data_IF_873976873824
#
_entry.id   IF_873976873824
#
_cell.length_a   1.000
_cell.length_b   1.000
_cell.length_c   1.000
_cell.angle_alpha   90.00
_cell.angle_beta   90.00
_cell.angle_gamma   90.00
#
_symmetry.space_group_name_H-M   'P 1'
#
loop_
_entity.id
_entity.type
_entity.pdbx_description
1 polymer ?
#
# COMPACT_ATOMS: atom_id res chain seq x y z
N UNK A 1 -37.60 -3.55 -14.94
CA UNK A 1 -36.77 -3.84 -14.19
C UNK A 1 -37.38 -3.98 -12.93
N UNK A 2 -37.49 -4.92 -11.56
CA UNK A 2 -37.14 -5.14 -9.95
C UNK A 2 -36.26 -5.01 -9.87
N UNK A 3 -36.14 -4.33 -8.31
CA UNK A 3 -35.12 -4.72 -7.70
C UNK A 3 -34.80 -5.71 -6.36
N UNK A 4 -34.17 -6.42 -7.03
CA UNK A 4 -34.20 -8.29 -5.86
C UNK A 4 -33.19 -7.93 -4.65
N UNK A 5 -32.07 -7.30 -4.84
CA UNK A 5 -30.89 -7.83 -3.43
C UNK A 5 -29.94 -6.50 -4.20
N UNK A 6 -28.86 -6.34 -3.23
CA UNK A 6 -27.99 -5.36 -3.20
C UNK A 6 -26.96 -6.80 -2.15
N UNK A 7 -26.02 -6.68 -3.10
CA UNK A 7 -24.83 -7.48 -2.33
C UNK A 7 -23.37 -6.47 -2.19
N UNK A 8 -23.15 -6.78 -0.72
CA UNK A 8 -22.35 -5.49 -0.73
C UNK A 8 -20.80 -6.43 -0.37
N UNK A 9 -19.86 -5.80 -0.84
CA UNK A 9 -18.02 -6.71 -0.67
C UNK A 9 -17.51 -4.94 0.13
N UNK A 10 -17.34 -4.93 1.08
CA UNK A 10 -16.88 -3.58 1.22
C UNK A 10 -17.61 -2.47 1.34
N UNK A 11 -16.48 -1.85 0.43
CA UNK A 11 -17.17 -0.17 -0.19
C UNK A 11 -18.07 -0.14 -1.91
N UNK A 12 -18.11 -1.61 -2.24
CA UNK A 12 -18.31 -1.85 -3.17
C UNK A 12 -19.48 -2.78 -3.53
N UNK A 13 -20.79 -1.97 -4.37
CA UNK A 13 -21.95 -2.77 -4.25
C UNK A 13 -22.86 -3.33 -5.64
N UNK A 14 -23.30 -4.51 -5.64
CA UNK A 14 -23.76 -5.08 -6.60
C UNK A 14 -25.10 -5.18 -6.69
N UNK A 15 -25.99 -4.39 -7.35
CA UNK A 15 -26.83 -4.25 -7.28
C UNK A 15 -28.09 -5.40 -8.36
N UNK A 16 -28.96 -5.76 -8.23
CA UNK A 16 -29.33 -7.15 -8.85
C UNK A 16 -31.06 -6.88 -9.33
N UNK A 17 -31.39 -6.72 -10.27
CA UNK A 17 -32.47 -6.53 -11.28
C UNK A 17 -33.46 -7.26 -11.52
N UNK A 18 -34.22 -7.43 -11.69
CA UNK A 18 -35.15 -8.76 -12.49
C UNK A 18 -35.88 -8.28 -13.62
N UNK A 19 -36.50 -8.23 -14.45
CA UNK A 19 -37.26 -8.10 -15.23
C UNK A 19 -39.01 -8.80 -15.68
N UNK A 20 -39.64 -8.14 -14.58
CA UNK A 20 -41.06 -8.74 -14.61
C UNK A 20 -41.77 -9.76 -15.49
N UNK A 21 -41.65 -9.20 -17.09
CA UNK A 21 -42.11 -10.06 -17.81
C UNK A 21 -41.17 -11.19 -18.50
N UNK A 22 -39.96 -10.96 -18.85
CA UNK A 22 -39.07 -11.53 -19.50
C UNK A 22 -37.79 -12.52 -18.29
N UNK A 23 -38.38 -11.66 -17.19
CA UNK A 23 -37.49 -12.89 -16.04
C UNK A 23 -35.90 -12.76 -16.00
N UNK A 24 -35.34 -12.15 -16.88
CA UNK A 24 -33.93 -11.55 -17.32
C UNK A 24 -33.36 -11.23 -16.28
N UNK A 25 -32.19 -11.64 -15.78
CA UNK A 25 -31.77 -10.64 -14.48
C UNK A 25 -30.73 -9.80 -15.05
N UNK A 26 -30.15 -8.56 -14.58
CA UNK A 26 -29.38 -7.53 -14.53
C UNK A 26 -28.73 -7.01 -13.39
N UNK A 27 -27.20 -7.15 -13.53
CA UNK A 27 -26.32 -6.30 -12.91
C UNK A 27 -25.74 -5.00 -12.68
N UNK A 28 -26.33 -4.23 -11.74
CA UNK A 28 -25.37 -2.98 -11.97
C UNK A 28 -24.30 -3.13 -10.81
N UNK A 29 -23.44 -2.62 -11.09
CA UNK A 29 -22.41 -2.49 -10.50
C UNK A 29 -21.95 -1.10 -10.09
N UNK A 30 -21.42 -0.31 -8.53
CA UNK A 30 -21.56 0.62 -8.18
C UNK A 30 -19.78 1.25 -8.69
N UNK A 31 -18.73 0.22 -9.22
CA UNK A 31 -18.09 0.65 -9.51
C UNK A 31 -17.90 -0.14 -10.98
N UNK A 32 -16.93 0.24 -12.50
CA UNK A 32 -16.64 -0.27 -13.22
C UNK A 32 -15.72 -0.85 -13.09
N UNK A 33 -15.68 -2.14 -13.02
CA UNK A 33 -14.36 -3.40 -12.89
C UNK A 33 -13.69 -3.71 -14.10
N UNK A 34 -14.39 -3.49 -15.18
CA UNK A 34 -13.49 -3.23 -16.51
C UNK A 34 -12.55 -1.96 -16.69
N UNK A 35 -12.93 -1.45 -16.32
CA UNK A 35 -12.10 -0.05 -16.65
C UNK A 35 -10.52 0.09 -15.72
N UNK A 36 -9.44 -0.32 -16.40
CA UNK A 36 -8.09 -0.30 -15.68
C UNK A 36 -7.60 0.66 -15.49
N UNK A 37 -8.07 2.07 -15.70
CA UNK A 37 -8.07 3.19 -15.66
C UNK A 37 -7.63 4.04 -14.05
N UNK A 38 -8.58 3.48 -13.00
CA UNK A 38 -8.19 3.39 -12.02
C UNK A 38 -8.25 2.28 -10.65
N UNK A 39 -7.81 3.04 -9.98
CA UNK A 39 -7.86 2.11 -8.88
C UNK A 39 -9.36 1.36 -8.35
N UNK A 40 -9.67 0.43 -8.01
CA UNK A 40 -10.76 -0.23 -7.36
C UNK A 40 -11.36 0.39 -5.95
N UNK A 41 -12.75 0.89 -5.43
CA UNK A 41 -12.66 1.31 -4.58
C UNK A 41 -12.01 1.08 -2.77
N UNK A 42 -12.16 -0.69 -3.15
CA UNK A 42 -11.83 -1.30 -1.96
C UNK A 42 -9.98 -1.49 -1.99
N UNK A 43 -9.51 -0.82 -3.35
CA UNK A 43 -7.64 -0.96 -3.07
C UNK A 43 -7.41 0.65 -2.75
N UNK A 44 -8.03 1.40 -3.54
CA UNK A 44 -7.89 2.36 -2.96
C UNK A 44 -8.12 2.88 -1.53
N UNK A 45 -9.21 2.57 -1.27
CA UNK A 45 -9.54 2.44 0.54
C UNK A 45 -7.92 1.94 1.70
N UNK A 46 -8.02 0.92 1.38
CA UNK A 46 -6.76 0.10 1.83
C UNK A 46 -5.55 0.91 1.85
N UNK A 47 -5.01 1.36 -0.25
CA UNK A 47 -3.75 2.09 0.36
C UNK A 47 -3.79 3.56 1.00
N UNK A 48 -4.97 4.17 0.89
CA UNK A 48 -5.07 5.37 1.62
C UNK A 48 -4.91 5.41 2.89
N UNK A 49 -5.34 4.12 3.64
CA UNK A 49 -5.41 3.77 5.12
C UNK A 49 -3.83 3.60 5.27
N UNK A 50 -3.01 2.70 4.42
CA UNK A 50 -1.90 3.08 4.51
C UNK A 50 -0.68 4.53 4.51
N UNK A 51 -1.35 5.03 3.92
CA UNK A 51 -0.69 6.52 3.18
C UNK A 51 -0.80 7.35 4.57
N UNK A 52 -2.17 7.37 5.24
CA UNK A 52 -2.23 7.85 6.30
C UNK A 52 -1.88 7.27 7.74
N UNK A 53 -0.87 6.45 7.63
CA UNK A 53 -0.93 5.46 8.93
C UNK A 53 -2.05 4.90 9.86
N UNK A 54 -3.10 4.39 9.34
CA UNK A 54 -4.35 3.81 9.84
C UNK A 54 -4.08 2.44 9.86
N UNK A 55 -4.57 1.56 10.53
CA UNK A 55 -5.41 0.27 10.39
C UNK A 55 -6.59 -0.22 10.28
N UNK A 56 -6.74 -1.78 10.54
CA UNK A 56 -8.51 -1.76 9.82
C UNK A 56 -9.50 -0.86 11.05
N UNK A 57 -8.83 -1.55 12.02
CA UNK A 57 -9.86 -0.69 13.26
C UNK A 57 -10.52 0.73 13.07
N UNK A 58 -9.29 1.26 12.91
CA UNK A 58 -10.07 2.74 12.54
C UNK A 58 -10.86 2.85 11.21
N UNK A 59 -10.20 2.38 9.97
CA UNK A 59 -11.18 2.51 8.88
C UNK A 59 -13.06 2.23 9.21
N UNK A 60 -12.77 1.11 10.24
CA UNK A 60 -14.30 0.66 10.54
C UNK A 60 -14.95 1.44 11.57
N UNK A 61 -14.11 1.81 12.23
CA UNK A 61 -15.10 3.29 12.84
C UNK A 61 -14.89 4.33 11.93
N UNK A 62 -14.54 4.71 11.06
CA UNK A 62 -14.80 5.64 10.70
C UNK A 62 -16.07 5.24 9.40
N UNK A 63 -15.92 4.18 8.83
CA UNK A 63 -17.09 3.54 7.72
C UNK A 63 -18.50 3.64 8.44
N UNK A 64 -18.09 3.27 10.02
CA UNK A 64 -19.41 3.22 11.28
C UNK A 64 -20.11 4.63 11.42
N UNK A 65 -19.24 5.86 11.26
CA UNK A 65 -19.94 7.46 11.22
C UNK A 65 -20.32 7.78 10.42
N UNK A 66 -20.00 7.28 9.35
CA UNK A 66 -20.99 7.56 7.83
C UNK A 66 -21.68 6.56 7.53
N UNK A 67 -21.83 5.60 7.99
CA UNK A 67 -22.80 4.75 8.07
C UNK A 67 -22.82 3.51 6.71
N UNK A 68 -21.65 3.73 6.73
CA UNK A 68 -20.93 2.75 5.12
C UNK A 68 -20.54 1.49 5.44
N UNK A 69 -20.94 0.47 4.76
CA UNK A 69 -20.36 -1.13 5.09
C UNK A 69 -19.03 -0.91 5.30
N UNK A 70 -17.90 -1.95 5.84
CA UNK A 70 -16.47 -1.42 6.02
C UNK A 70 -16.11 -3.14 5.59
N UNK A 71 -14.70 -3.45 5.31
CA UNK A 71 -14.02 -4.31 4.67
C UNK A 71 -14.27 -5.41 5.87
N UNK A 72 -14.00 -6.41 5.96
CA UNK A 72 -13.66 -7.62 6.41
C UNK A 72 -11.94 -7.30 7.21
N UNK A 73 -12.00 -8.09 8.15
CA UNK A 73 -10.22 -7.60 8.35
C UNK A 73 -9.60 -8.37 7.87
N UNK A 74 -9.90 -10.02 7.19
CA UNK A 74 -9.38 -10.66 6.39
C UNK A 74 -8.90 -10.05 5.17
N UNK A 75 -10.05 -9.43 4.20
CA UNK A 75 -10.61 -8.67 3.08
C UNK A 75 -9.29 -7.63 3.29
N UNK A 76 -9.48 -7.15 4.33
CA UNK A 76 -8.32 -5.67 4.78
C UNK A 76 -6.86 -5.96 4.42
N UNK A 77 -6.65 -7.19 5.20
CA UNK A 77 -5.23 -7.76 5.32
C UNK A 77 -4.79 -8.35 4.04
N UNK A 78 -5.46 -8.95 3.54
CA UNK A 78 -5.13 -9.05 1.89
C UNK A 78 -4.61 -8.14 1.15
N UNK A 79 -5.67 -7.29 0.95
CA UNK A 79 -5.35 -6.18 0.12
C UNK A 79 -4.35 -5.60 0.57
N UNK A 80 -4.50 -5.06 1.75
CA UNK A 80 -2.92 -4.45 2.16
C UNK A 80 -1.58 -5.51 1.90
N UNK A 81 -1.87 -6.55 2.39
CA UNK A 81 -0.27 -7.55 1.72
C UNK A 81 -0.41 -7.48 0.39
N UNK A 82 -1.16 -6.90 -0.38
CA UNK A 82 -1.04 -7.04 -2.33
C UNK A 82 -0.48 -5.73 -2.48
N UNK A 83 -1.10 -4.77 -1.79
CA UNK A 83 -0.35 -3.28 -2.02
C UNK A 83 0.73 -3.16 -1.21
N UNK A 84 1.47 -3.91 -0.12
CA UNK A 84 3.06 -4.08 0.41
C UNK A 84 3.61 -5.08 -0.70
N UNK A 85 3.72 -6.11 -1.10
CA UNK A 85 4.27 -6.33 -2.17
C UNK A 85 4.48 -5.85 -3.40
N UNK A 86 3.70 -5.26 -3.90
CA UNK A 86 3.65 -3.96 -5.13
C UNK A 86 4.59 -3.04 -5.13
N UNK A 87 4.72 -2.32 -3.32
CA UNK A 87 5.65 -1.48 -3.11
C UNK A 87 7.13 -2.36 -3.39
N UNK A 88 7.10 -3.55 -2.20
CA UNK A 88 8.31 -3.76 -1.79
C UNK A 88 8.63 -4.37 -3.38
N UNK A 89 8.30 -4.65 -4.48
CA UNK A 89 8.67 -5.16 -5.54
C UNK A 89 9.56 -3.72 -6.28
N UNK A 90 8.62 -2.95 -6.31
CA UNK A 90 9.20 -1.73 -6.74
C UNK A 90 10.48 -1.03 -6.25
N UNK A 91 10.48 -0.89 -4.59
CA UNK A 91 11.24 -0.18 -4.36
C UNK A 91 12.74 -0.84 -4.61
N UNK A 92 12.26 -2.42 -4.27
CA UNK A 92 13.73 -3.60 -4.51
C UNK A 92 14.02 -3.04 -5.88
N UNK A 93 13.62 -2.79 -7.28
CA UNK A 93 13.91 -2.39 -8.05
C UNK A 93 14.48 -1.34 -8.58
N UNK A 94 14.22 0.15 -8.01
CA UNK A 94 14.58 1.44 -7.32
C UNK A 94 15.49 1.05 -7.09
N UNK A 95 15.85 0.51 -5.57
CA UNK A 95 16.85 0.10 -5.39
C UNK A 95 18.03 0.11 -5.97
N UNK A 96 17.89 -1.18 -6.82
CA UNK A 96 18.55 -1.30 -8.20
C UNK A 96 19.21 -1.02 -8.76
N UNK A 97 18.25 0.57 -9.54
CA UNK A 97 18.56 1.09 -10.15
C UNK A 97 19.89 1.92 -9.90
N UNK A 98 19.67 2.62 -8.46
CA UNK A 98 20.35 3.24 -7.36
C UNK A 98 21.87 2.82 -7.64
N UNK A 99 21.70 1.36 -7.36
CA UNK A 99 23.02 0.90 -6.70
C UNK A 99 23.93 0.90 -8.22
N UNK A 100 22.75 0.84 -9.07
CA UNK A 100 23.81 0.55 -10.54
C UNK A 100 24.24 2.02 -11.20
N UNK A 101 23.24 3.18 -10.78
CA UNK A 101 24.28 4.63 -10.68
C UNK A 101 25.21 5.06 -10.40
N UNK A 102 24.70 4.43 -8.91
CA UNK A 102 26.09 4.92 -8.09
C UNK A 102 27.55 3.96 -8.01
N UNK A 103 27.60 2.74 -8.36
CA UNK A 103 28.54 1.79 -9.06
C UNK A 103 29.04 2.71 -9.94
N UNK A 104 28.44 3.62 -11.36
CA UNK A 104 29.10 3.93 -12.48
C UNK A 104 30.13 5.14 -11.86
N UNK A 105 29.16 6.20 -11.02
CA UNK A 105 29.74 7.17 -10.46
C UNK A 105 31.17 7.02 -9.58
N UNK A 106 31.11 6.21 -8.58
CA UNK A 106 32.39 5.75 -7.91
C UNK A 106 33.38 5.19 -9.05
N UNK A 107 32.93 4.88 -9.93
CA UNK A 107 34.44 4.26 -10.73
C UNK A 107 34.77 5.49 -11.58
N UNK A 108 33.68 6.67 -11.88
CA UNK A 108 34.19 7.53 -12.98
C UNK A 108 34.94 8.78 -12.20
N UNK A 109 34.92 8.81 -10.84
CA UNK A 109 35.81 9.67 -9.63
C UNK A 109 36.98 9.08 -9.28
N UNK A 110 36.97 8.10 -9.60
CA UNK A 110 38.67 6.90 -9.23
C UNK A 110 38.28 6.50 -7.66
N UNK A 111 36.82 6.42 -7.40
CA UNK A 111 36.77 5.70 -5.71
C UNK A 111 36.27 4.60 -5.73
N UNK A 112 37.80 3.98 -5.49
CA UNK A 112 37.71 2.68 -5.88
C UNK A 112 38.89 1.92 -4.59
N UNK A 113 38.66 0.81 -4.44
CA UNK A 113 39.68 0.15 -3.61
C UNK A 113 40.70 -0.63 -4.11
N UNK A 114 41.33 -1.04 -3.34
CA UNK A 114 42.89 -1.87 -3.89
C UNK A 114 42.22 -2.76 -4.74
N UNK A 115 41.15 -3.28 -4.61
CA UNK A 115 40.96 -4.98 -5.56
C UNK A 115 39.60 -4.45 -6.60
N UNK A 116 39.61 -2.54 -6.86
CA UNK A 116 39.09 -2.27 -8.13
C UNK A 116 37.31 -1.97 -7.08
N UNK A 117 36.90 -2.61 -6.25
CA UNK A 117 35.84 -2.59 -6.09
C UNK A 117 35.83 -0.92 -5.83
N UNK A 118 33.87 -0.35 -6.42
CA UNK A 118 33.91 0.88 -6.16
C UNK A 118 33.00 0.86 -4.54
N UNK A 119 33.70 2.20 -3.97
CA UNK A 119 33.38 2.65 -2.70
C UNK A 119 32.01 3.57 -2.74
N UNK A 120 31.08 3.33 -2.26
CA UNK A 120 29.83 4.51 -2.19
C UNK A 120 29.80 4.55 -0.47
N UNK A 121 30.12 6.27 -0.78
CA UNK A 121 29.93 7.00 0.70
C UNK A 121 28.62 6.60 1.64
N UNK A 122 27.86 5.98 2.29
CA UNK A 122 26.67 5.49 2.76
C UNK A 122 26.40 7.42 3.90
N UNK A 123 25.43 7.99 4.12
CA UNK A 123 25.36 8.32 5.11
C UNK A 123 24.59 8.17 5.99
N UNK A 124 24.79 7.66 6.94
CA UNK A 124 23.84 6.31 8.04
C UNK A 124 22.91 7.85 9.21
N UNK A 125 21.36 7.52 8.51
CA UNK A 125 20.61 9.01 9.39
C UNK A 125 20.21 7.67 10.89
N UNK A 126 21.04 7.73 11.58
CA UNK A 126 20.67 6.71 12.60
C UNK A 126 19.14 7.39 13.71
N UNK A 127 17.73 6.74 13.25
CA UNK A 127 16.77 7.03 14.30
C UNK A 127 16.53 6.38 15.23
N UNK A 128 16.80 6.77 15.96
CA UNK A 128 16.61 5.86 17.66
C UNK A 128 15.07 6.34 18.04
N UNK A 129 14.24 5.17 18.25
CA UNK A 129 12.70 5.12 18.16
C UNK A 129 12.43 5.25 19.66
N UNK A 130 12.77 6.48 20.28
CA UNK A 130 12.40 6.52 22.16
C UNK A 130 11.01 7.29 21.55
N UNK A 131 10.03 6.27 21.74
CA UNK A 131 8.63 6.68 21.69
C UNK A 131 8.25 6.30 23.32
N UNK A 132 8.30 7.02 24.29
CA UNK A 132 7.43 6.93 25.48
C UNK A 132 7.65 8.45 26.70
N UNK A 133 6.94 8.89 26.63
CA UNK A 133 6.47 9.76 27.93
C UNK A 133 6.26 8.93 29.03
N UNK A 134 7.09 8.80 30.14
CA UNK A 134 7.41 8.47 31.32
C UNK A 134 8.01 6.73 31.51
N UNK A 135 6.94 6.25 30.33
CA UNK A 135 8.46 4.86 30.81
C UNK A 135 9.05 4.08 29.46
N UNK A 136 10.66 4.63 30.26
CA UNK A 136 12.26 3.54 29.01
C UNK A 136 11.56 2.42 28.30
N UNK A 137 11.02 2.77 26.97
CA UNK A 137 10.96 1.45 26.13
C UNK A 137 11.89 1.67 25.18
N UNK A 138 12.86 0.89 25.05
CA UNK A 138 14.14 0.97 24.14
C UNK A 138 13.53 -0.13 23.04
N UNK A 139 13.51 0.55 21.77
CA UNK A 139 12.94 0.05 20.73
C UNK A 139 14.28 -1.25 20.23
N UNK A 140 13.61 -2.68 20.54
CA UNK A 140 14.53 -3.84 20.06
C UNK A 140 15.24 -3.73 18.72
N UNK A 141 14.33 -2.77 17.88
CA UNK A 141 14.66 -2.55 16.15
C UNK A 141 15.30 -0.44 16.15
N UNK A 142 16.59 -0.77 15.40
CA UNK A 142 16.58 0.55 15.30
C UNK A 142 16.54 0.78 13.47
N UNK A 143 15.66 1.70 13.30
CA UNK A 143 15.49 1.72 11.38
C UNK A 143 17.40 2.65 11.16
N UNK A 144 17.86 2.30 10.48
CA UNK A 144 19.15 2.91 9.40
C UNK A 144 18.76 3.04 8.14
N UNK A 145 18.08 4.54 7.85
CA UNK A 145 18.49 5.20 6.82
C UNK A 145 19.38 5.59 5.85
N UNK A 146 19.71 4.77 5.38
CA UNK A 146 20.65 4.82 4.36
C UNK A 146 20.78 5.56 3.16
N UNK A 147 21.11 7.30 3.10
CA UNK A 147 21.42 7.84 2.13
C UNK A 147 22.02 7.62 1.35
N UNK A 148 22.12 7.36 0.14
CA UNK A 148 23.07 7.65 -0.58
C UNK A 148 23.56 8.66 -0.85
N UNK A 149 24.55 9.98 -0.45
CA UNK A 149 24.69 11.07 -1.04
C UNK A 149 25.61 11.42 -1.92
N UNK A 150 25.78 11.46 -3.62
CA UNK A 150 26.80 12.32 -4.07
C UNK A 150 27.23 13.34 -3.98
#
# INVERSE_FOLDING_TARGET
MEFQSEVIHGFYSIFVFKCKVCCIESKLYSENIQQNQYMLVNKAVVNACQSIGIGHTQLTEFAAFIDVPSLSCSGYVQLQSNAAKAVSEVAWDEIKKAGEEERKLAIQHGDIDIDGVPMITVVADGQWSKRSYKTKYDALSGVVNIIISI
#
